data_IF_092956096050
#
_entry.id   IF_092956096050
#
_cell.length_a   1.000
_cell.length_b   1.000
_cell.length_c   1.000
_cell.angle_alpha   90.00
_cell.angle_beta   90.00
_cell.angle_gamma   90.00
#
_symmetry.space_group_name_H-M   'P 1'
#
loop_
_entity.id
_entity.type
_entity.pdbx_description
1 polymer ?
#
# COMPACT_ATOMS: atom_id res chain seq x y z
N UNK A 1 -13.74 -47.65 17.07
CA UNK A 1 -13.92 -46.40 17.58
C UNK A 1 -13.84 -45.45 17.15
N UNK A 2 -12.12 -45.05 17.23
CA UNK A 2 -11.14 -43.86 17.34
C UNK A 2 -11.29 -43.71 15.73
N UNK A 3 -11.11 -44.24 14.96
CA UNK A 3 -11.10 -44.17 13.27
C UNK A 3 -12.47 -43.19 12.96
N UNK A 4 -13.34 -43.77 13.10
CA UNK A 4 -14.64 -42.98 12.67
C UNK A 4 -14.09 -41.16 13.86
N UNK A 5 -14.08 -41.58 14.44
CA UNK A 5 -13.91 -39.82 15.40
C UNK A 5 -13.12 -39.20 14.58
N UNK A 6 -11.84 -39.46 14.42
CA UNK A 6 -10.98 -38.83 13.40
C UNK A 6 -11.69 -38.71 12.11
N UNK A 7 -12.35 -39.29 11.29
CA UNK A 7 -13.12 -38.70 10.01
C UNK A 7 -14.15 -37.64 10.60
N UNK A 8 -14.82 -37.93 11.47
CA UNK A 8 -15.58 -36.77 12.00
C UNK A 8 -15.03 -35.43 12.34
N UNK A 9 -13.96 -35.45 12.65
CA UNK A 9 -13.07 -34.63 12.88
C UNK A 9 -12.44 -33.61 11.92
N UNK A 10 -12.20 -34.47 10.89
CA UNK A 10 -11.56 -33.98 9.27
C UNK A 10 -13.17 -33.37 8.57
N UNK A 11 -13.84 -33.94 8.74
CA UNK A 11 -15.46 -33.45 7.93
C UNK A 11 -16.09 -32.35 8.60
N UNK A 12 -15.62 -32.03 10.13
CA UNK A 12 -16.44 -31.18 11.04
C UNK A 12 -15.33 -29.70 10.45
N UNK A 13 -13.60 -29.78 10.12
CA UNK A 13 -13.15 -28.72 9.98
C UNK A 13 -13.01 -28.63 8.51
N UNK A 14 -13.71 -29.70 7.51
CA UNK A 14 -13.96 -29.15 6.13
C UNK A 14 -15.72 -28.31 6.07
N UNK A 15 -16.34 -28.83 6.69
CA UNK A 15 -18.06 -28.12 7.24
C UNK A 15 -17.87 -26.66 7.88
N UNK A 16 -16.26 -26.18 8.25
CA UNK A 16 -16.06 -24.48 8.86
C UNK A 16 -15.72 -24.03 7.99
N UNK A 17 -15.80 -24.43 6.38
CA UNK A 17 -14.89 -23.73 5.14
C UNK A 17 -16.58 -23.37 3.94
N UNK A 18 -17.34 -24.09 4.30
CA UNK A 18 -18.64 -23.81 3.59
C UNK A 18 -19.14 -23.04 2.90
N UNK A 19 -19.36 -22.21 1.67
CA UNK A 19 -20.07 -20.77 1.67
C UNK A 19 -21.56 -21.02 1.47
N UNK A 20 -22.01 -20.40 2.17
CA UNK A 20 -23.72 -20.33 2.09
C UNK A 20 -24.17 -19.69 2.08
N UNK A 21 -24.73 -19.24 0.95
CA UNK A 21 -25.34 -17.40 0.05
C UNK A 21 -24.08 -16.13 0.12
N UNK A 22 -22.81 -16.48 -0.14
CA UNK A 22 -21.44 -15.73 -0.24
C UNK A 22 -21.33 -15.10 1.30
N UNK A 23 -21.64 -15.76 1.96
CA UNK A 23 -21.00 -16.07 3.80
C UNK A 23 -19.97 -16.70 4.12
N UNK A 24 -19.42 -15.87 4.66
CA UNK A 24 -17.92 -17.14 5.52
C UNK A 24 -18.29 -16.88 6.69
N UNK A 25 -18.83 -18.31 7.15
CA UNK A 25 -18.90 -18.65 9.21
C UNK A 25 -17.89 -18.42 9.63
N UNK A 26 -17.26 -17.76 10.54
CA UNK A 26 -16.00 -17.73 11.15
C UNK A 26 -16.42 -17.57 12.55
N UNK A 27 -15.93 -18.74 13.51
CA UNK A 27 -16.02 -18.15 15.27
C UNK A 27 -17.34 -17.75 15.24
N UNK A 28 -18.41 -18.52 15.06
CA UNK A 28 -19.39 -17.71 15.29
C UNK A 28 -20.03 -16.53 14.81
N UNK A 29 -19.29 -16.04 13.85
CA UNK A 29 -19.76 -15.13 13.43
C UNK A 29 -19.53 -14.53 11.53
N UNK A 30 -20.56 -14.08 11.17
CA UNK A 30 -20.47 -14.48 9.73
C UNK A 30 -19.71 -13.22 8.63
N UNK A 31 -19.27 -13.15 7.67
CA UNK A 31 -17.97 -12.46 7.21
C UNK A 31 -18.52 -12.85 5.77
N UNK A 32 -18.61 -11.71 4.88
CA UNK A 32 -18.80 -11.09 3.17
C UNK A 32 -17.10 -11.05 2.96
N UNK A 33 -16.83 -11.84 2.28
CA UNK A 33 -15.47 -11.93 1.42
C UNK A 33 -15.28 -11.31 -0.05
N UNK A 34 -16.01 -10.27 -0.15
CA UNK A 34 -16.49 -10.03 -1.69
C UNK A 34 -16.87 -8.25 -1.57
N UNK A 35 -15.58 -8.00 -2.35
CA UNK A 35 -15.84 -6.48 -2.17
C UNK A 35 -17.34 -6.09 -2.47
N UNK A 36 -16.89 -4.65 -1.94
CA UNK A 36 -18.37 -3.76 -2.36
C UNK A 36 -18.05 -2.51 -3.18
N UNK A 37 -18.62 -1.88 -3.88
CA UNK A 37 -17.84 -0.76 -4.53
C UNK A 37 -18.34 0.62 -3.59
N UNK A 38 -17.34 1.22 -2.73
CA UNK A 38 -17.69 2.24 -1.90
C UNK A 38 -19.30 3.48 -2.12
N UNK A 39 -18.91 3.83 -3.54
CA UNK A 39 -19.02 4.90 -4.05
C UNK A 39 -21.06 4.24 -5.16
N UNK A 40 -20.74 2.52 -5.00
CA UNK A 40 -22.12 2.02 -5.55
C UNK A 40 -22.30 0.44 -4.92
N UNK A 41 -22.69 0.74 -4.15
CA UNK A 41 -23.28 -0.65 -3.34
C UNK A 41 -23.90 -1.89 -3.98
N UNK A 42 -24.29 -1.77 -5.27
CA UNK A 42 -24.56 -2.43 -5.92
C UNK A 42 -23.52 -3.38 -7.05
N UNK A 43 -22.32 -2.56 -7.32
CA UNK A 43 -21.04 -2.76 -7.56
C UNK A 43 -20.36 -3.64 -7.06
N UNK A 44 -20.33 -5.18 -7.23
CA UNK A 44 -19.95 -5.87 -6.11
C UNK A 44 -18.42 -6.68 -7.19
N UNK A 45 -17.85 -7.18 -6.50
CA UNK A 45 -16.32 -8.43 -7.27
C UNK A 45 -17.07 -9.26 -6.68
N UNK A 46 -16.17 -10.59 -7.81
CA UNK A 46 -15.72 -11.73 -7.29
C UNK A 46 -15.86 -12.06 -5.99
N UNK A 47 -16.81 -12.90 -5.65
CA UNK A 47 -15.90 -13.40 -4.21
C UNK A 47 -14.76 -14.11 -3.85
N UNK A 48 -14.41 -13.87 -2.95
CA UNK A 48 -13.02 -14.80 -2.09
C UNK A 48 -13.06 -15.60 -1.58
N UNK A 49 -11.94 -17.15 -1.86
CA UNK A 49 -12.39 -17.88 -1.02
C UNK A 49 -12.33 -17.53 0.54
N UNK A 50 -13.50 -18.48 1.00
CA UNK A 50 -13.50 -18.83 2.76
C UNK A 50 -12.94 -19.11 3.08
N UNK A 51 -11.68 -19.61 3.04
CA UNK A 51 -10.50 -20.43 4.08
C UNK A 51 -9.39 -18.80 3.99
N UNK A 52 -9.52 -18.10 3.57
CA UNK A 52 -9.04 -17.38 3.43
C UNK A 52 -8.98 -16.33 4.67
N UNK A 53 -10.45 -16.17 5.42
CA UNK A 53 -10.68 -15.23 6.19
C UNK A 53 -9.70 -16.05 7.88
N UNK A 54 -9.05 -16.62 7.81
CA UNK A 54 -7.98 -17.27 8.62
C UNK A 54 -6.76 -16.11 8.43
N UNK A 55 -6.35 -15.56 7.63
CA UNK A 55 -5.16 -14.40 7.57
C UNK A 55 -5.83 -13.09 8.03
N UNK A 56 -7.03 -12.82 8.14
CA UNK A 56 -7.82 -11.60 8.37
C UNK A 56 -7.46 -12.06 9.99
N UNK A 57 -7.81 -13.29 11.22
CA UNK A 57 -7.76 -13.20 11.91
C UNK A 57 -6.57 -13.36 12.45
N UNK A 58 -5.29 -13.97 11.63
CA UNK A 58 -4.07 -13.63 12.46
C UNK A 58 -3.08 -12.65 11.87
N UNK A 59 -3.65 -11.94 11.37
CA UNK A 59 -3.17 -10.24 11.21
C UNK A 59 -4.25 -9.26 11.93
N UNK A 60 -4.93 -9.88 12.66
CA UNK A 60 -6.20 -8.85 13.82
C UNK A 60 -6.90 -8.17 13.43
N UNK A 61 -7.56 -8.24 11.53
CA UNK A 61 -8.01 -7.30 10.41
C UNK A 61 -9.58 -7.82 11.42
N UNK A 62 -9.92 -8.66 11.90
CA UNK A 62 -11.35 -8.93 12.22
C UNK A 62 -11.52 -8.29 13.80
N UNK A 63 -10.63 -8.22 14.93
CA UNK A 63 -10.28 -7.22 16.08
C UNK A 63 -10.16 -5.95 15.53
N UNK A 64 -11.49 -5.25 15.82
CA UNK A 64 -11.56 -3.85 15.80
C UNK A 64 -10.88 -2.99 17.00
N UNK A 65 -10.88 -3.43 17.71
CA UNK A 65 -10.40 -2.75 19.02
C UNK A 65 -8.77 -2.85 19.35
N UNK A 66 -8.13 -3.64 17.97
CA UNK A 66 -6.76 -3.01 17.61
C UNK A 66 -6.66 -2.35 16.67
N UNK A 67 -7.38 -1.57 16.01
CA UNK A 67 -7.56 -0.21 15.49
C UNK A 67 -7.04 0.81 16.16
N UNK A 68 -6.69 1.73 15.49
CA UNK A 68 -6.47 3.03 16.39
C UNK A 68 -7.40 4.24 15.19
N UNK A 69 -7.92 4.71 16.63
CA UNK A 69 -8.78 6.40 16.20
C UNK A 69 -7.90 7.17 16.23
N UNK A 70 -7.76 7.74 15.37
CA UNK A 70 -6.86 9.06 15.15
C UNK A 70 -7.59 10.21 15.88
N UNK A 71 -8.70 9.98 16.18
CA UNK A 71 -9.23 11.45 17.05
C UNK A 71 -8.96 11.55 18.27
N UNK A 72 -8.71 10.36 18.35
CA UNK A 72 -8.52 10.31 20.32
C UNK A 72 -6.89 9.76 20.53
N UNK A 73 -6.48 9.20 20.05
CA UNK A 73 -5.06 8.27 20.17
C UNK A 73 -3.96 9.42 19.61
N UNK A 74 -2.47 8.74 20.31
CA UNK A 74 -1.48 9.86 19.72
C UNK A 74 -0.74 9.23 19.08
N UNK A 75 -0.13 9.86 17.89
CA UNK A 75 0.39 8.79 16.70
C UNK A 75 1.37 7.76 17.58
N UNK A 76 1.05 6.23 17.11
CA UNK A 76 2.38 5.55 17.58
C UNK A 76 3.19 5.83 17.14
N UNK A 77 4.26 5.48 17.50
CA UNK A 77 5.93 5.40 16.91
C UNK A 77 5.82 4.55 15.74
N UNK A 78 6.33 5.31 14.55
CA UNK A 78 6.83 5.08 13.45
C UNK A 78 7.51 3.15 12.78
N UNK A 79 7.18 2.79 11.51
CA UNK A 79 8.56 1.44 11.95
C UNK A 79 8.18 1.93 9.95
N UNK A 80 9.21 1.68 10.22
CA UNK A 80 10.27 1.65 8.29
C UNK A 80 10.06 0.50 8.16
N UNK A 81 9.81 -0.13 6.72
CA UNK A 81 10.14 -1.92 6.58
C UNK A 81 10.58 -1.71 4.83
N UNK A 82 11.25 -2.53 4.87
CA UNK A 82 11.62 -2.86 3.13
C UNK A 82 11.70 -4.45 3.36
N UNK A 83 11.20 -4.61 2.29
CA UNK A 83 12.22 -6.34 1.50
C UNK A 83 12.47 -6.29 0.24
N UNK A 84 13.26 -7.77 0.24
CA UNK A 84 14.42 -7.33 -1.26
C UNK A 84 15.20 -8.90 -1.25
N UNK A 85 15.15 -9.28 -2.18
CA UNK A 85 16.03 -10.43 -2.81
C UNK A 85 17.48 -10.30 -2.84
N UNK A 86 18.15 -11.46 -3.21
CA UNK A 86 19.77 -11.21 -3.57
C UNK A 86 20.03 -10.34 -4.76
N UNK A 87 19.21 -10.24 -5.39
CA UNK A 87 19.27 -9.43 -7.02
C UNK A 87 19.05 -8.10 -6.49
N UNK A 88 18.23 -7.55 -6.09
CA UNK A 88 18.27 -6.02 -4.98
C UNK A 88 19.00 -5.65 -4.13
N UNK A 89 20.00 -6.45 -3.56
CA UNK A 89 21.03 -6.63 -2.55
C UNK A 89 21.77 -4.63 -2.40
N UNK A 90 22.49 -4.63 -4.23
CA UNK A 90 23.07 -3.58 -3.87
C UNK A 90 22.27 -1.98 -4.53
N UNK A 91 21.34 -2.15 -4.67
CA UNK A 91 20.24 -1.56 -4.37
C UNK A 91 19.83 -1.01 -3.29
N UNK A 92 19.42 -2.05 -2.18
CA UNK A 92 18.80 -1.88 -1.28
C UNK A 92 20.07 -1.24 -0.04
N UNK A 93 21.22 -1.68 -0.39
CA UNK A 93 22.05 -1.23 0.44
C UNK A 93 22.49 0.49 0.33
N UNK A 94 21.90 1.11 -0.52
CA UNK A 94 21.94 2.26 -0.57
C UNK A 94 20.13 2.81 -0.10
N UNK A 95 19.43 2.18 -0.30
CA UNK A 95 18.08 2.61 0.99
C UNK A 95 18.86 2.68 2.55
N UNK A 96 19.41 1.32 2.83
CA UNK A 96 19.47 1.43 4.10
C UNK A 96 20.36 2.78 4.66
N UNK A 97 21.56 3.36 3.39
CA UNK A 97 22.74 4.25 3.85
C UNK A 97 21.76 5.61 3.99
N UNK A 98 20.79 5.81 3.15
CA UNK A 98 19.48 7.23 2.91
C UNK A 98 19.02 6.65 4.28
N UNK A 99 18.64 5.68 4.64
CA UNK A 99 17.74 5.63 5.66
C UNK A 99 18.10 6.16 7.21
N UNK A 100 19.65 5.69 7.34
CA UNK A 100 20.50 6.12 8.56
C UNK A 100 20.87 7.19 8.81
N UNK A 101 20.82 8.21 7.53
CA UNK A 101 20.80 10.00 7.47
C UNK A 101 19.63 10.35 7.76
N UNK A 102 18.29 9.49 6.92
CA UNK A 102 17.05 10.22 7.07
C UNK A 102 16.33 10.54 8.53
N UNK A 103 16.40 8.88 8.99
CA UNK A 103 15.95 8.57 10.52
C UNK A 103 16.57 8.29 11.64
N UNK A 104 17.80 9.19 11.81
CA UNK A 104 18.88 9.05 13.13
C UNK A 104 18.50 8.29 14.10
N UNK A 105 18.99 6.89 14.50
CA UNK A 105 18.37 6.37 15.61
C UNK A 105 17.40 5.10 15.53
N UNK A 106 16.67 5.42 14.55
CA UNK A 106 15.56 4.61 14.40
C UNK A 106 16.38 2.81 13.74
N UNK A 107 15.72 2.03 13.76
CA UNK A 107 15.68 0.71 13.70
C UNK A 107 14.84 0.59 12.11
N UNK A 108 15.00 0.18 11.10
CA UNK A 108 14.58 -0.77 9.88
C UNK A 108 14.29 -2.17 10.28
N UNK A 109 13.20 -2.28 9.68
CA UNK A 109 12.41 -3.86 9.42
C UNK A 109 12.94 -4.11 7.71
N UNK A 110 13.76 -5.73 7.79
CA UNK A 110 14.79 -5.90 6.20
C UNK A 110 14.01 -7.39 6.72
N UNK A 111 12.91 -7.19 5.28
CA UNK A 111 12.47 -8.58 4.88
C UNK A 111 13.62 -9.59 4.11
N UNK A 112 13.96 -10.89 4.48
CA UNK A 112 14.56 -11.76 3.60
C UNK A 112 14.08 -11.96 2.31
N UNK A 113 13.59 -11.69 1.13
CA UNK A 113 13.07 -12.40 -0.11
C UNK A 113 14.08 -13.44 -1.00
N UNK A 114 14.88 -14.14 -0.21
CA UNK A 114 15.97 -14.98 -0.29
C UNK A 114 17.31 -14.44 -0.91
N UNK A 115 17.61 -14.07 0.16
CA UNK A 115 19.02 -13.62 0.63
C UNK A 115 19.98 -15.04 0.29
N UNK A 116 21.22 -14.54 0.32
CA UNK A 116 22.52 -15.24 0.51
C UNK A 116 22.71 -15.61 1.72
N UNK A 117 23.40 -16.49 2.46
CA UNK A 117 24.06 -15.93 3.50
C UNK A 117 25.12 -15.35 3.97
N UNK A 118 25.77 -14.75 3.10
CA UNK A 118 27.20 -13.42 3.33
C UNK A 118 26.18 -12.60 3.34
N UNK A 119 24.96 -12.01 2.91
CA UNK A 119 24.28 -11.03 2.72
C UNK A 119 23.55 -10.86 4.20
N UNK A 120 22.98 -12.07 4.61
CA UNK A 120 22.25 -11.84 5.88
C UNK A 120 23.36 -11.82 7.00
N UNK A 121 24.92 -12.31 7.28
CA UNK A 121 25.84 -12.12 8.04
C UNK A 121 26.23 -10.84 7.98
N UNK A 122 25.95 -9.58 6.95
CA UNK A 122 25.88 -8.35 6.48
C UNK A 122 24.93 -7.78 7.33
N UNK A 123 23.65 -8.04 7.29
CA UNK A 123 22.57 -7.00 7.43
C UNK A 123 22.57 -7.30 9.24
N UNK A 124 22.54 -8.52 10.01
CA UNK A 124 22.58 -8.60 11.25
C UNK A 124 23.82 -7.74 12.27
N UNK A 125 24.82 -7.32 11.61
CA UNK A 125 25.71 -6.95 12.25
C UNK A 125 24.77 -5.02 12.06
N UNK A 126 24.32 -4.98 11.20
CA UNK A 126 23.83 -3.20 11.20
C UNK A 126 22.83 -3.10 12.62
N UNK A 127 23.25 -2.35 13.90
CA UNK A 127 22.49 -2.38 14.95
C UNK A 127 20.88 -1.15 14.66
N UNK A 128 20.96 -0.51 13.43
CA UNK A 128 19.62 0.06 12.50
C UNK A 128 19.21 -1.02 11.99
N UNK A 129 19.56 -2.43 11.69
CA UNK A 129 17.99 -3.29 11.00
C UNK A 129 18.14 -4.47 12.00
N UNK A 130 16.77 -4.75 11.78
CA UNK A 130 16.01 -5.53 12.28
C UNK A 130 15.58 -6.50 11.14
N UNK A 131 16.43 -7.80 11.11
CA UNK A 131 16.07 -8.92 9.97
C UNK A 131 15.44 -10.17 10.29
N UNK A 132 14.24 -9.98 9.22
CA UNK A 132 13.25 -10.76 9.16
C UNK A 132 13.32 -11.41 8.02
N UNK A 133 12.87 -13.48 8.37
CA UNK A 133 12.64 -13.97 7.07
C UNK A 133 11.42 -14.03 6.26
N UNK A 134 10.85 -13.89 5.40
CA UNK A 134 9.84 -14.19 4.36
C UNK A 134 9.34 -15.71 4.23
N UNK A 135 8.45 -16.23 5.29
CA UNK A 135 8.10 -17.56 5.23
C UNK A 135 7.07 -17.51 3.91
N UNK A 136 7.50 -18.03 2.65
CA UNK A 136 6.77 -18.40 1.59
C UNK A 136 6.22 -19.69 1.72
N UNK A 137 6.55 -20.30 2.81
CA UNK A 137 5.63 -21.85 3.51
C UNK A 137 4.12 -21.86 3.77
N UNK A 138 3.85 -20.42 4.45
CA UNK A 138 2.77 -20.10 4.83
C UNK A 138 1.97 -19.81 3.87
N UNK A 139 1.96 -19.50 2.15
CA UNK A 139 1.10 -18.40 1.82
C UNK A 139 0.98 -19.60 0.60
N UNK A 140 -0.15 -19.31 -0.93
CA UNK A 140 -0.26 -20.07 -1.83
C UNK A 140 1.10 -19.77 -2.77
N UNK A 141 1.54 -20.38 -3.37
CA UNK A 141 2.34 -21.13 -4.11
C UNK A 141 2.85 -19.64 -5.05
N UNK A 142 2.07 -18.68 -5.54
CA UNK A 142 2.20 -17.84 -6.77
C UNK A 142 2.52 -16.58 -6.05
N UNK A 143 2.74 -16.79 -4.08
CA UNK A 143 3.03 -15.60 -3.43
C UNK A 143 4.69 -15.74 -3.93
N UNK A 144 5.34 -16.51 -4.11
CA UNK A 144 6.91 -16.85 -4.22
C UNK A 144 7.37 -16.44 -5.43
N UNK A 145 5.90 -16.04 -6.74
CA UNK A 145 6.61 -14.78 -7.69
C UNK A 145 7.06 -13.84 -7.43
N UNK A 146 7.82 -13.14 -7.46
CA UNK A 146 8.17 -11.63 -6.63
C UNK A 146 7.99 -10.70 -7.96
N UNK A 147 7.30 -11.23 -9.21
CA UNK A 147 7.14 -10.40 -10.08
C UNK A 147 5.53 -9.94 -9.50
N UNK A 148 4.57 -10.54 -9.07
CA UNK A 148 3.51 -10.16 -9.00
C UNK A 148 3.48 -9.14 -7.64
N UNK A 149 4.55 -9.24 -7.01
CA UNK A 149 4.47 -8.24 -5.45
C UNK A 149 3.54 -8.82 -4.58
N UNK A 150 2.54 -9.87 -4.54
CA UNK A 150 2.28 -10.26 -3.94
C UNK A 150 2.59 -10.34 -2.25
N UNK A 151 3.62 -10.28 -1.88
CA UNK A 151 4.59 -10.59 -0.86
C UNK A 151 4.36 -8.97 -0.03
N UNK A 152 4.45 -8.43 -0.49
CA UNK A 152 4.73 -6.60 -0.48
C UNK A 152 3.40 -6.23 0.53
N UNK A 153 1.95 -6.96 0.43
CA UNK A 153 0.81 -6.91 0.99
C UNK A 153 0.80 -7.70 2.08
N UNK A 154 1.30 -8.59 1.77
CA UNK A 154 1.63 -9.43 3.08
C UNK A 154 2.34 -8.88 4.39
N UNK A 155 3.26 -8.66 3.81
CA UNK A 155 4.53 -8.34 4.76
C UNK A 155 3.80 -6.99 5.68
N UNK A 156 3.18 -5.93 4.68
CA UNK A 156 2.34 -4.71 5.47
C UNK A 156 1.39 -5.10 6.78
N UNK A 157 0.35 -6.33 5.97
CA UNK A 157 -0.51 -6.65 7.41
C UNK A 157 0.10 -7.50 8.17
N UNK A 158 1.12 -8.39 8.09
CA UNK A 158 2.18 -8.61 8.84
C UNK A 158 2.27 -7.56 10.03
N UNK A 159 3.65 -6.32 9.63
CA UNK A 159 3.62 -5.92 10.49
C UNK A 159 2.90 -4.68 11.04
N UNK A 160 1.66 -4.48 10.42
CA UNK A 160 0.50 -3.52 10.98
C UNK A 160 -0.14 -4.57 11.87
N UNK A 161 0.16 -5.57 12.43
CA UNK A 161 0.11 -6.39 13.96
C UNK A 161 0.54 -5.97 14.42
N UNK A 162 1.44 -5.30 14.41
CA UNK A 162 2.70 -5.11 15.27
C UNK A 162 2.69 -3.66 15.88
N UNK A 163 2.43 -2.53 14.38
CA UNK A 163 2.90 -1.04 14.42
C UNK A 163 1.86 -1.19 13.62
N UNK A 164 0.66 -0.37 14.51
CA UNK A 164 -0.36 0.45 13.88
C UNK A 164 0.38 1.80 13.05
N UNK A 165 1.14 2.15 13.01
CA UNK A 165 1.67 3.14 11.82
C UNK A 165 3.40 2.99 11.12
N UNK A 166 3.73 2.47 10.05
CA UNK A 166 4.72 2.06 9.50
C UNK A 166 4.62 2.65 8.14
N UNK A 167 6.29 3.16 7.64
CA UNK A 167 6.31 3.12 6.38
C UNK A 167 6.89 2.12 5.55
N UNK A 168 6.59 1.64 4.21
CA UNK A 168 6.74 0.28 3.22
C UNK A 168 7.78 1.69 2.77
N UNK A 169 9.24 1.27 2.15
CA UNK A 169 10.04 1.79 1.66
C UNK A 169 10.86 0.42 0.80
N UNK A 170 10.61 0.95 -0.92
CA UNK A 170 10.74 0.03 -1.51
C UNK A 170 12.49 0.01 -1.85
N UNK A 171 13.38 -1.05 -1.62
CA UNK A 171 14.63 -1.30 -1.91
C UNK A 171 15.08 -0.16 -3.02
N UNK A 172 14.59 0.52 -3.86
CA UNK A 172 15.38 1.25 -4.33
C UNK A 172 14.64 2.87 -4.26
N UNK A 173 14.08 3.22 -3.45
CA UNK A 173 13.89 4.29 -3.37
C UNK A 173 15.53 4.89 -2.00
N UNK A 174 15.22 6.36 -2.39
CA UNK A 174 16.20 7.08 -1.38
C UNK A 174 15.81 8.14 -0.73
N UNK A 175 15.74 8.17 0.58
CA UNK A 175 15.43 9.48 0.87
C UNK A 175 16.29 10.65 0.87
N UNK A 176 16.13 11.94 0.98
CA UNK A 176 16.82 13.09 0.35
C UNK A 176 16.69 13.93 1.59
N UNK A 177 15.86 14.17 2.47
CA UNK A 177 15.94 15.40 3.81
C UNK A 177 15.78 14.32 5.17
N UNK A 178 16.09 15.12 5.76
CA UNK A 178 16.31 14.36 7.40
C UNK A 178 14.32 15.36 8.00
N UNK A 179 13.87 14.68 9.13
CA UNK A 179 12.81 15.55 9.46
C UNK A 179 11.33 15.49 9.38
N UNK A 180 11.39 14.85 7.59
CA UNK A 180 10.46 15.36 6.84
C UNK A 180 8.85 14.14 7.76
N UNK A 181 9.38 13.61 8.43
CA UNK A 181 8.13 12.55 9.12
C UNK A 181 7.34 14.01 9.92
N UNK A 182 7.87 14.97 10.57
CA UNK A 182 7.09 15.64 11.44
C UNK A 182 5.97 16.44 10.48
N UNK A 183 5.85 17.13 9.03
CA UNK A 183 5.14 17.39 8.38
C UNK A 183 4.42 15.80 7.86
N UNK A 184 5.12 14.60 7.42
CA UNK A 184 3.94 13.64 7.22
C UNK A 184 2.97 13.37 8.19
N UNK A 185 2.89 13.19 9.01
CA UNK A 185 2.94 13.17 10.55
C UNK A 185 1.86 13.77 11.26
N UNK A 186 2.34 15.25 10.61
CA UNK A 186 0.52 16.27 10.67
C UNK A 186 -0.58 16.25 9.71
N UNK A 187 -0.32 15.53 8.33
CA UNK A 187 -0.85 15.35 7.78
C UNK A 187 -1.60 13.87 7.98
N UNK A 188 -1.38 13.46 8.79
CA UNK A 188 -1.78 11.81 9.28
C UNK A 188 -2.78 11.94 10.40
N UNK A 189 -2.50 13.32 11.49
CA UNK A 189 -2.67 13.34 12.90
C UNK A 189 -3.54 14.09 13.49
N UNK A 190 -3.94 15.25 11.82
CA UNK A 190 -4.81 16.05 12.26
C UNK A 190 -6.24 16.04 12.84
N UNK A 191 -6.78 15.17 12.83
CA UNK A 191 -7.95 14.34 13.12
C UNK A 191 -8.54 15.37 14.87
N UNK A 192 -7.33 14.86 15.67
CA UNK A 192 -7.39 15.66 17.22
C UNK A 192 -7.91 16.68 17.88
N UNK A 193 -9.35 16.88 17.40
CA UNK A 193 -10.02 17.67 18.31
C UNK A 193 -11.08 17.74 17.03
N UNK A 194 -11.20 17.20 16.01
CA UNK A 194 -11.88 17.51 14.70
C UNK A 194 -13.54 16.53 14.87
N UNK A 195 -14.37 16.56 13.97
CA UNK A 195 -15.29 15.86 14.87
C UNK A 195 -15.37 14.77 13.83
N UNK A 196 -16.04 13.60 14.01
CA UNK A 196 -16.16 12.11 13.71
C UNK A 196 -16.45 12.44 12.28
N UNK A 197 -16.98 13.08 11.63
CA UNK A 197 -17.75 13.32 10.37
C UNK A 197 -16.42 13.93 9.35
N UNK A 198 -15.43 14.91 10.13
CA UNK A 198 -14.43 15.23 9.10
C UNK A 198 -13.93 14.52 8.00
N UNK A 199 -14.01 13.15 7.67
CA UNK A 199 -13.59 12.35 6.29
C UNK A 199 -14.46 12.45 5.39
N UNK A 200 -16.12 12.55 5.72
CA UNK A 200 -17.41 12.75 5.02
C UNK A 200 -17.37 14.32 4.41
N UNK A 201 -16.58 14.94 4.64
CA UNK A 201 -16.55 16.61 4.16
C UNK A 201 -15.31 16.83 3.13
N UNK A 202 -14.56 15.12 2.61
CA UNK A 202 -13.92 15.40 1.57
C UNK A 202 -14.39 16.12 0.42
N UNK A 203 -15.81 15.89 -0.44
CA UNK A 203 -16.40 16.50 -1.64
C UNK A 203 -16.19 17.83 -1.29
N UNK A 204 -16.46 18.76 -0.19
CA UNK A 204 -16.47 20.09 -0.36
C UNK A 204 -14.86 20.48 -0.45
N UNK A 205 -14.42 20.14 0.56
CA UNK A 205 -12.55 20.64 0.27
C UNK A 205 -11.64 20.06 -0.89
N UNK A 206 -12.65 19.46 -1.72
CA UNK A 206 -11.70 19.22 -3.15
C UNK A 206 -12.41 20.15 -3.79
N UNK A 207 -13.82 20.85 -3.69
CA UNK A 207 -14.09 22.01 -4.47
C UNK A 207 -12.59 23.07 -3.92
N UNK A 208 -12.70 23.57 -2.82
CA UNK A 208 -12.14 24.65 -1.89
C UNK A 208 -10.89 24.33 -2.52
N UNK A 209 -10.05 22.93 -2.31
CA UNK A 209 -8.76 22.99 -3.15
C UNK A 209 -8.81 23.50 -4.61
N UNK A 210 -10.07 23.17 -5.21
CA UNK A 210 -9.87 23.36 -6.63
C UNK A 210 -9.81 25.14 -7.18
N UNK A 211 -10.64 25.64 -5.99
CA UNK A 211 -10.81 27.55 -6.02
C UNK A 211 -9.65 28.10 -5.65
N UNK A 212 -8.88 27.82 -4.87
CA UNK A 212 -7.90 28.20 -4.07
C UNK A 212 -6.61 28.10 -5.34
N UNK A 213 -6.07 27.28 -6.18
CA UNK A 213 -5.46 27.07 -7.37
C UNK A 213 -3.89 27.26 -6.71
N UNK A 214 -3.47 25.82 -6.05
CA UNK A 214 -2.27 25.73 -5.01
C UNK A 214 -1.99 25.18 -6.60
N UNK A 215 -0.42 25.11 -6.12
CA UNK A 215 0.63 24.79 -7.13
C UNK A 215 0.62 23.52 -7.01
N UNK A 216 -0.07 22.73 -7.61
CA UNK A 216 -0.42 21.16 -8.03
C UNK A 216 0.57 20.32 -9.23
N UNK A 217 0.39 19.19 -9.10
CA UNK A 217 1.03 18.49 -10.52
C UNK A 217 0.42 19.06 -11.32
N UNK A 218 1.34 19.73 -12.31
CA UNK A 218 0.70 19.29 -13.70
C UNK A 218 1.22 18.52 -14.67
N UNK A 219 0.08 18.11 -15.58
CA UNK A 219 0.00 17.13 -16.42
C UNK A 219 0.90 17.21 -17.31
N UNK A 220 1.78 16.43 -18.18
CA UNK A 220 2.45 16.08 -19.16
C UNK A 220 1.56 16.39 -20.51
N UNK A 221 1.65 17.51 -21.47
CA UNK A 221 1.23 18.33 -22.91
C UNK A 221 2.33 17.24 -23.47
N UNK A 222 2.96 16.91 -23.63
CA UNK A 222 3.73 15.72 -24.54
C UNK A 222 3.70 14.46 -24.30
N UNK A 223 4.48 13.64 -25.36
CA UNK A 223 4.14 11.84 -25.18
C UNK A 223 5.73 11.42 -24.40
N UNK A 224 6.95 12.02 -24.12
CA UNK A 224 8.26 11.57 -23.12
C UNK A 224 8.41 12.48 -22.18
N UNK A 225 6.97 14.03 -21.69
CA UNK A 225 7.23 14.77 -21.01
C UNK A 225 6.95 13.62 -19.54
N UNK A 226 7.44 13.88 -18.34
CA UNK A 226 6.51 13.91 -17.21
C UNK A 226 6.03 14.92 -16.34
N UNK A 227 5.21 14.42 -15.59
CA UNK A 227 4.54 15.37 -14.76
C UNK A 227 5.22 16.12 -13.66
N UNK A 228 5.06 17.59 -14.16
CA UNK A 228 5.78 18.84 -13.40
C UNK A 228 5.23 19.00 -12.01
N UNK A 229 6.00 19.07 -11.03
CA UNK A 229 5.67 19.39 -9.61
C UNK A 229 6.79 20.07 -8.69
N UNK A 230 6.91 20.56 -7.73
CA UNK A 230 7.69 21.26 -6.94
C UNK A 230 8.73 19.85 -6.22
N UNK A 231 9.43 19.94 -7.05
CA UNK A 231 10.43 19.01 -6.25
C UNK A 231 11.81 19.35 -5.02
N UNK A 232 11.63 20.96 -4.96
CA UNK A 232 12.48 21.32 -4.55
C UNK A 232 11.55 22.06 -2.94
N UNK A 233 11.39 21.53 -1.90
CA UNK A 233 10.40 22.04 -0.59
C UNK A 233 9.10 21.13 -1.05
N UNK A 234 7.73 22.42 -0.85
CA UNK A 234 6.33 21.98 -1.12
C UNK A 234 5.99 23.28 -0.97
N UNK A 235 4.58 23.40 -1.16
CA UNK A 235 3.48 24.10 -1.93
C UNK A 235 3.30 24.54 -0.05
N UNK A 236 3.64 25.40 0.48
CA UNK A 236 2.67 25.44 2.58
C UNK A 236 2.04 25.74 2.41
N UNK A 237 1.45 26.89 1.70
CA UNK A 237 0.00 27.27 1.66
C UNK A 237 -1.10 25.65 1.60
N UNK A 238 -0.65 24.80 0.02
CA UNK A 238 -1.70 23.49 0.49
C UNK A 238 -0.77 22.68 1.41
N UNK A 239 -0.03 22.97 2.45
CA UNK A 239 0.19 21.70 3.13
C UNK A 239 -0.25 22.29 4.37
N UNK A 240 -0.29 23.73 4.73
CA UNK A 240 -1.47 24.31 5.93
C UNK A 240 -2.93 23.91 5.33
N UNK A 241 -3.21 24.27 4.32
CA UNK A 241 -5.23 23.62 3.93
C UNK A 241 -5.14 22.19 4.40
N UNK A 242 -4.10 21.51 3.96
CA UNK A 242 -4.45 19.77 3.87
C UNK A 242 -4.13 19.49 5.26
N UNK A 243 -3.24 19.54 6.75
CA UNK A 243 -3.50 19.85 7.58
C UNK A 243 -4.56 20.48 8.61
N UNK A 244 -5.06 21.81 7.99
CA UNK A 244 -6.20 22.05 8.32
C UNK A 244 -7.59 21.75 8.16
N UNK A 245 -7.35 21.25 7.11
CA UNK A 245 -8.69 20.55 6.28
C UNK A 245 -8.71 18.79 6.91
N UNK A 246 -7.34 18.05 6.91
CA UNK A 246 -7.34 16.92 7.56
C UNK A 246 -8.68 15.41 6.69
N UNK A 247 -8.57 15.78 5.50
CA UNK A 247 -9.41 15.13 4.90
C UNK A 247 -8.77 13.77 3.80
N UNK A 248 -7.31 14.13 4.09
CA UNK A 248 -6.43 12.86 3.40
C UNK A 248 -7.12 11.43 3.87
N UNK A 249 -6.62 10.22 3.54
CA UNK A 249 -6.41 8.93 3.38
C UNK A 249 -5.64 8.67 4.57
N UNK A 250 -5.92 7.78 5.83
CA UNK A 250 -4.82 7.64 6.59
C UNK A 250 -3.63 6.53 6.11
N UNK A 251 -3.83 6.36 4.31
CA UNK A 251 -2.86 5.74 3.68
C UNK A 251 -2.17 6.54 2.56
N UNK A 252 -1.47 7.24 2.72
CA UNK A 252 -0.53 8.10 1.35
C UNK A 252 0.66 7.87 0.83
N UNK A 253 0.36 8.12 -0.17
CA UNK A 253 1.57 7.85 -1.54
C UNK A 253 2.47 9.17 -1.21
N UNK A 254 3.68 9.01 -2.21
CA UNK A 254 4.26 10.31 -2.42
C UNK A 254 4.10 10.70 -4.14
N UNK A 255 5.19 9.69 -4.56
CA UNK A 255 5.99 9.83 -5.64
C UNK A 255 4.76 9.10 -6.81
N UNK A 256 4.52 10.77 -7.68
CA UNK A 256 3.33 10.10 -9.39
C UNK A 256 4.26 9.49 -9.47
N UNK A 257 3.86 8.30 -10.86
CA UNK A 257 4.12 8.09 -11.61
C UNK A 257 4.08 9.05 -12.89
N UNK A 258 3.87 8.10 -14.45
CA UNK A 258 3.57 9.27 -15.22
C UNK A 258 2.65 8.63 -16.29
N UNK A 259 1.49 7.78 -15.71
CA UNK A 259 0.50 7.61 -16.57
C UNK A 259 -0.69 7.51 -15.53
N UNK A 260 -2.03 7.19 -16.46
CA UNK A 260 -3.08 6.93 -15.24
C UNK A 260 -3.64 5.74 -14.69
N UNK A 261 -4.30 5.49 -13.87
CA UNK A 261 -4.77 4.56 -12.91
C UNK A 261 -5.01 3.05 -14.00
N UNK A 262 -6.48 3.29 -14.57
CA UNK A 262 -6.57 2.38 -15.40
C UNK A 262 -5.54 1.62 -16.07
N UNK A 263 -4.84 2.30 -16.66
CA UNK A 263 -3.83 1.92 -17.96
C UNK A 263 -2.88 0.59 -16.98
N UNK A 264 -2.84 0.44 -15.93
CA UNK A 264 -2.43 -0.40 -15.10
C UNK A 264 -3.08 -1.73 -14.38
N UNK A 265 -4.71 -1.33 -14.72
CA UNK A 265 -5.87 -2.29 -14.13
C UNK A 265 -5.84 -3.18 -15.18
N UNK A 266 -5.88 -4.56 -14.97
CA UNK A 266 -6.51 -5.71 -15.98
C UNK A 266 -7.52 -6.19 -15.59
N UNK A 267 -8.52 -6.48 -16.60
CA UNK A 267 -9.89 -7.09 -16.26
C UNK A 267 -9.91 -8.33 -15.12
N UNK A 268 -8.95 -8.83 -14.78
CA UNK A 268 -9.19 -9.92 -14.35
C UNK A 268 -9.32 -9.22 -12.67
N UNK A 269 -8.17 -7.98 -12.06
CA UNK A 269 -8.78 -7.95 -10.86
C UNK A 269 -9.66 -6.63 -10.73
N UNK A 270 -10.39 -6.07 -11.90
CA UNK A 270 -11.39 -5.49 -12.00
C UNK A 270 -12.64 -6.66 -11.83
N UNK A 271 -12.37 -7.52 -12.06
CA UNK A 271 -13.49 -8.93 -11.35
C UNK A 271 -13.54 -9.08 -10.23
N UNK A 272 -12.94 -8.74 -9.25
CA UNK A 272 -12.49 -9.02 -7.72
C UNK A 272 -12.95 -7.86 -7.30
N UNK A 273 -12.19 -6.60 -7.89
CA UNK A 273 -12.06 -4.78 -7.21
C UNK A 273 -12.59 -4.15 -8.57
N UNK A 274 -14.00 -4.16 -8.64
CA UNK A 274 -14.82 -3.29 -9.41
C UNK A 274 -14.44 -1.45 -9.11
N UNK A 275 -15.00 -0.76 -10.64
CA UNK A 275 -14.68 0.22 -10.40
C UNK A 275 -16.21 1.24 -10.58
N UNK A 276 -15.86 2.53 -10.52
CA UNK A 276 -16.79 3.27 -11.62
C UNK A 276 -15.80 3.89 -12.65
N UNK A 277 -15.57 3.43 -13.98
CA UNK A 277 -14.63 3.89 -15.11
C UNK A 277 -14.92 5.15 -15.48
N UNK A 278 -15.94 5.78 -15.13
CA UNK A 278 -16.96 7.13 -15.76
C UNK A 278 -16.28 8.07 -14.97
N UNK A 279 -15.67 7.71 -13.06
CA UNK A 279 -15.07 8.78 -12.91
C UNK A 279 -13.71 8.96 -13.01
N UNK A 280 -12.92 7.96 -13.38
CA UNK A 280 -11.24 8.20 -14.11
C UNK A 280 -11.71 9.64 -14.69
N UNK A 281 -10.57 10.69 -14.53
CA UNK A 281 -10.26 12.22 -14.82
C UNK A 281 -9.14 12.15 -15.22
N UNK A 282 -8.58 12.37 -16.14
CA UNK A 282 -6.98 12.52 -16.47
C UNK A 282 -6.50 13.33 -14.94
N UNK A 283 -6.99 14.56 -15.04
CA UNK A 283 -6.64 15.34 -13.74
C UNK A 283 -6.89 15.02 -12.19
N UNK A 284 -7.21 13.89 -12.52
CA UNK A 284 -7.57 13.28 -10.40
C UNK A 284 -7.38 11.59 -10.80
N UNK A 285 -6.94 11.11 -12.14
CA UNK A 285 -6.31 9.78 -11.99
C UNK A 285 -4.61 9.59 -12.22
N UNK A 286 -4.51 10.31 -12.22
CA UNK A 286 -3.00 10.10 -12.03
C UNK A 286 -2.08 9.05 -11.26
N UNK A 287 -1.53 8.27 -11.70
CA UNK A 287 -1.00 7.02 -10.46
C UNK A 287 -0.16 7.08 -10.39
N UNK A 288 -0.01 6.76 -9.07
CA UNK A 288 1.07 7.08 -7.53
C UNK A 288 2.26 5.57 -7.99
N UNK A 289 3.95 5.62 -7.39
CA UNK A 289 3.75 4.26 -7.34
C UNK A 289 4.30 3.71 -5.92
N UNK A 290 3.60 2.60 -5.92
CA UNK A 290 3.78 2.07 -4.18
C UNK A 290 5.53 2.04 -3.64
N UNK A 291 6.38 3.13 -4.29
CA UNK A 291 7.54 3.04 -3.65
C UNK A 291 7.37 3.70 -2.17
N UNK A 292 7.09 4.34 -1.64
CA UNK A 292 7.27 4.72 -0.21
C UNK A 292 5.61 5.21 -0.07
N UNK A 293 5.02 4.06 0.81
CA UNK A 293 3.88 4.18 1.59
C UNK A 293 3.76 4.39 3.03
N UNK A 294 2.99 5.44 3.60
CA UNK A 294 2.43 5.80 4.88
C UNK A 294 0.83 4.81 5.21
N UNK A 295 1.33 4.30 6.23
CA UNK A 295 0.05 3.50 6.36
C UNK A 295 -0.21 3.48 7.77
N UNK A 296 -1.38 3.71 8.34
CA UNK A 296 -1.82 4.01 9.79
C UNK A 296 -2.74 2.75 9.88
N UNK A 297 -2.80 1.79 10.63
CA UNK A 297 -3.70 0.97 11.11
C UNK A 297 -5.47 1.64 11.84
N UNK A 298 -5.77 2.03 10.77
CA UNK A 298 -7.22 2.95 10.84
C UNK A 298 -8.34 2.19 10.71
N UNK A 299 -9.47 1.45 11.23
CA UNK A 299 -10.89 1.33 10.63
C UNK A 299 -10.51 1.66 8.93
N UNK A 300 -10.72 2.55 8.82
CA UNK A 300 -10.88 2.68 7.18
C UNK A 300 -9.95 2.28 6.60
N UNK A 301 -8.51 2.46 7.18
CA UNK A 301 -7.37 1.72 6.58
C UNK A 301 -7.23 0.10 5.92
N UNK A 302 -8.49 -0.98 7.46
CA UNK A 302 -8.19 -1.94 7.18
C UNK A 302 -9.42 -2.49 6.66
N UNK A 303 -10.71 -1.83 6.88
CA UNK A 303 -11.86 -2.54 6.17
C UNK A 303 -12.00 -2.00 4.65
N UNK A 304 -11.47 -0.59 4.03
CA UNK A 304 -11.57 0.18 3.29
C UNK A 304 -10.15 -0.66 1.85
N UNK A 305 -9.03 -0.76 2.59
CA UNK A 305 -7.95 -1.25 1.69
C UNK A 305 -6.95 -2.23 2.00
N UNK A 306 -6.35 -2.19 3.26
CA UNK A 306 -5.74 -3.99 3.25
C UNK A 306 -6.25 -5.06 3.89
N UNK A 307 -7.36 -5.15 3.90
CA UNK A 307 -8.24 -6.51 3.75
C UNK A 307 -8.46 -6.87 2.39
N UNK A 308 -8.74 -5.81 1.28
CA UNK A 308 -9.13 -6.33 0.04
C UNK A 308 -7.81 -6.46 -0.44
N UNK A 309 -6.38 -5.97 -0.30
CA UNK A 309 -5.33 -5.79 -0.73
C UNK A 309 -4.62 -7.05 -0.59
N UNK A 310 -5.25 -7.75 0.75
CA UNK A 310 -4.90 -8.92 1.56
C UNK A 310 -5.23 -10.14 0.61
N UNK A 311 -6.57 -9.94 0.92
CA UNK A 311 -7.04 -10.79 0.16
C UNK A 311 -7.02 -11.47 -1.41
N UNK A 312 -6.49 -10.12 -2.15
CA UNK A 312 -5.82 -10.08 -3.49
C UNK A 312 -4.16 -10.71 -3.76
N UNK A 313 -3.68 -10.50 -2.77
CA UNK A 313 -2.34 -10.82 -3.15
C UNK A 313 -2.27 -12.54 -2.68
N UNK A 314 -3.09 -12.83 -2.14
CA UNK A 314 -3.82 -13.87 -1.46
C UNK A 314 -4.21 -15.40 -2.34
N UNK A 315 -4.77 -14.52 -3.38
CA UNK A 315 -5.43 -14.82 -4.81
C UNK A 315 -5.12 -14.87 -6.14
N UNK A 316 -4.55 -15.52 -6.58
CA UNK A 316 -3.22 -15.47 -7.57
C UNK A 316 -4.15 -15.03 -9.25
N UNK A 317 -5.54 -15.33 -9.35
CA UNK A 317 -6.30 -14.56 -10.70
C UNK A 317 -6.73 -12.87 -9.86
N UNK A 318 -6.56 -12.78 -8.78
CA UNK A 318 -6.88 -11.12 -8.66
C UNK A 318 -5.10 -10.61 -8.51
N UNK A 319 -4.00 -10.76 -7.90
CA UNK A 319 -2.87 -9.71 -8.23
C UNK A 319 -1.69 -10.35 -9.37
N UNK A 320 -2.25 -11.24 -10.06
CA UNK A 320 -1.33 -12.14 -11.20
C UNK A 320 -1.42 -11.21 -12.46
N UNK A 321 -0.35 -10.79 -12.77
CA UNK A 321 -0.52 -9.80 -13.98
C UNK A 321 -0.82 -10.97 -15.28
N UNK A 322 -1.44 -11.15 -15.63
CA UNK A 322 -2.26 -12.33 -16.78
C UNK A 322 -0.81 -11.66 -17.82
N UNK A 323 -0.87 -12.56 -18.31
CA UNK A 323 1.00 -13.21 -19.26
C UNK A 323 1.35 -11.35 -20.37
N UNK A 324 2.83 -11.11 -19.89
CA UNK A 324 3.42 -9.94 -19.68
C UNK A 324 3.41 -9.13 -21.52
N UNK A 325 2.44 -8.44 -22.11
CA UNK A 325 2.85 -7.76 -22.77
C UNK A 325 3.73 -6.92 -22.23
N UNK A 326 4.88 -6.48 -23.16
CA UNK A 326 5.73 -5.29 -23.37
C UNK A 326 5.07 -4.30 -23.02
N UNK A 327 5.25 -3.87 -21.80
CA UNK A 327 4.67 -2.55 -21.25
C UNK A 327 5.26 -1.28 -22.51
N UNK A 328 4.68 -0.62 -22.92
CA UNK A 328 4.43 0.73 -23.48
C UNK A 328 4.07 1.94 -23.35
N UNK A 329 4.22 2.91 -23.24
CA UNK A 329 3.37 3.92 -22.48
C UNK A 329 3.93 4.47 -23.57
N UNK A 330 3.09 5.44 -24.68
CA UNK A 330 2.93 6.61 -25.42
C UNK A 330 1.82 7.53 -25.40
N UNK A 331 2.33 8.77 -25.75
CA UNK A 331 0.80 10.28 -25.04
C UNK A 331 -0.54 9.35 -25.63
N UNK A 332 -0.85 8.66 -26.29
CA UNK A 332 -1.91 8.16 -26.61
C UNK A 332 -2.67 7.28 -25.67
N UNK A 333 -1.79 6.53 -24.66
CA UNK A 333 -2.46 5.66 -23.82
C UNK A 333 -2.08 6.20 -22.65
N UNK A 334 -1.37 7.06 -22.37
CA UNK A 334 -1.04 7.40 -20.47
C UNK A 334 -1.97 7.33 -19.86
N UNK A 335 -3.15 7.89 -20.12
CA UNK A 335 -4.15 7.29 -19.76
C UNK A 335 -5.35 6.84 -20.19
N UNK A 336 -4.63 5.38 -20.33
CA UNK A 336 -5.68 4.62 -21.12
C UNK A 336 -6.99 3.91 -20.26
N UNK A 337 -7.83 4.20 -20.40
CA UNK A 337 -9.07 3.13 -19.74
C UNK A 337 -8.79 1.70 -19.99
N UNK A 338 -8.42 1.54 -20.70
CA UNK A 338 -7.20 0.07 -20.56
C UNK A 338 -6.51 -0.45 -20.61
N UNK A 339 -5.96 -1.99 -20.10
CA UNK A 339 -5.01 -2.46 -19.46
C UNK A 339 -3.88 -2.14 -20.69
N UNK A 340 -2.88 -1.70 -20.26
CA UNK A 340 -1.42 -0.88 -20.86
C UNK A 340 -0.56 -2.15 -20.43
N UNK A 341 -0.25 -1.78 -19.09
CA UNK A 341 1.15 -2.00 -18.35
C UNK A 341 1.05 -3.02 -16.95
N UNK A 342 1.19 -3.85 -16.91
CA UNK A 342 0.89 -4.82 -15.09
C UNK A 342 2.25 -4.39 -14.31
N UNK A 343 1.04 -3.62 -13.67
CA UNK A 343 2.01 -2.71 -12.45
C UNK A 343 1.31 -3.51 -11.03
N UNK A 344 1.39 -4.98 -10.67
CA UNK A 344 0.38 -5.81 -9.75
C UNK A 344 0.10 -4.94 -8.66
N UNK A 345 0.87 -4.87 -7.91
CA UNK A 345 0.48 -4.36 -5.80
C UNK A 345 0.24 -2.90 -6.51
N UNK A 346 0.58 -1.78 -7.30
CA UNK A 346 0.68 -0.64 -7.46
C UNK A 346 -0.89 -0.06 -7.94
N UNK A 347 -0.98 -1.04 -9.49
CA UNK A 347 -2.05 -0.85 -9.68
C UNK A 347 -3.85 -1.06 -9.03
N UNK A 348 -3.27 -2.37 -7.87
CA UNK A 348 -4.57 -2.68 -6.96
C UNK A 348 -4.68 -1.60 -6.15
N UNK A 349 -3.31 -1.20 -5.22
CA UNK A 349 -3.30 -0.23 -4.13
C UNK A 349 -4.27 1.13 -4.89
N UNK A 350 -3.50 1.51 -5.51
CA UNK A 350 -4.08 2.64 -6.22
C UNK A 350 -5.83 2.62 -6.62
N UNK A 351 -6.12 1.62 -7.07
CA UNK A 351 -7.57 1.59 -7.59
C UNK A 351 -8.41 1.54 -6.04
N UNK A 352 -7.73 0.74 -4.76
CA UNK A 352 -8.29 0.60 -3.84
C UNK A 352 -8.96 2.34 -2.92
N UNK A 353 -7.15 3.01 -3.12
CA UNK A 353 -7.07 4.44 -2.85
C UNK A 353 -8.16 4.97 -3.04
N UNK A 354 -8.33 5.07 -4.65
CA UNK A 354 -9.08 5.82 -5.81
C UNK A 354 -10.97 5.73 -5.12
N UNK A 355 -11.06 4.60 -5.30
CA UNK A 355 -12.23 4.24 -5.35
C UNK A 355 -12.80 4.55 -3.52
N UNK A 356 -12.28 4.83 -2.58
CA UNK A 356 -12.56 4.95 -0.99
C UNK A 356 -12.18 6.11 -0.65
N UNK A 357 -11.69 7.09 -2.06
CA UNK A 357 -11.13 8.98 -1.47
C UNK A 357 -11.69 9.54 -3.05
N UNK A 358 -12.82 8.89 -3.34
CA UNK A 358 -13.86 10.33 -4.50
C UNK A 358 -13.53 10.23 -5.63
N UNK A 359 -12.58 8.76 -5.90
CA UNK A 359 -11.89 9.28 -7.63
C UNK A 359 -10.78 10.30 -7.55
N UNK A 360 -10.02 10.80 -6.54
CA UNK A 360 -8.95 11.47 -7.11
C UNK A 360 -7.82 11.58 -5.93
N UNK A 361 -6.55 11.54 -6.68
CA UNK A 361 -5.52 11.28 -6.12
C UNK A 361 -5.27 11.72 -5.08
N UNK A 362 -5.72 13.75 -5.76
CA UNK A 362 -4.90 14.26 -4.18
C UNK A 362 -5.48 14.01 -2.99
N UNK A 363 -6.61 12.77 -2.30
CA UNK A 363 -6.90 12.90 -1.45
C UNK A 363 -5.90 11.71 -1.12
N UNK A 364 -5.19 10.89 -1.38
CA UNK A 364 -4.17 10.11 -0.42
C UNK A 364 -3.00 10.25 -1.36
N UNK A 365 -2.41 11.73 -1.19
CA UNK A 365 -1.43 11.82 -1.38
C UNK A 365 -0.61 13.01 -0.70
N UNK A 366 1.36 12.74 0.06
CA UNK A 366 1.49 13.97 0.97
C UNK A 366 1.54 15.48 0.17
N UNK A 367 1.69 15.61 -1.12
CA UNK A 367 1.67 16.49 -1.39
C UNK A 367 3.46 17.24 -1.34
N UNK A 368 4.23 16.39 -0.92
CA UNK A 368 5.46 16.58 -0.89
C UNK A 368 6.32 15.84 -1.30
N UNK A 369 7.03 16.39 -2.33
CA UNK A 369 8.04 15.44 -3.30
C UNK A 369 9.60 15.75 -3.11
N UNK A 370 9.68 16.09 -1.86
CA UNK A 370 11.32 16.66 -1.95
C UNK A 370 12.34 15.49 -0.91
N UNK A 371 11.80 14.63 -0.24
CA UNK A 371 12.27 14.01 0.78
C UNK A 371 12.52 12.33 0.46
N UNK A 372 11.82 11.72 -1.09
CA UNK A 372 11.79 10.37 -1.27
C UNK A 372 12.53 10.34 -2.77
N UNK A 373 13.03 9.94 -3.28
CA UNK A 373 12.94 9.74 -5.01
C UNK A 373 13.34 8.40 -5.31
N UNK A 374 13.54 7.66 -6.57
CA UNK A 374 13.92 6.61 -7.08
C UNK A 374 15.36 6.81 -7.59
N UNK A 375 15.87 5.74 -7.18
CA UNK A 375 17.80 5.88 -7.20
C UNK A 375 18.60 4.24 -8.34
N UNK A 376 18.79 4.86 -9.19
CA UNK A 376 19.32 3.31 -9.72
C UNK A 376 20.61 3.11 -9.73
N UNK A 377 21.33 4.45 -8.96
CA UNK A 377 22.66 3.79 -7.76
C UNK A 377 22.74 2.92 -7.32
N UNK A 378 23.67 1.90 -7.18
CA UNK A 378 24.17 0.57 -6.72
C UNK A 378 25.74 0.49 -5.88
N UNK A 379 25.06 0.48 -4.53
CA UNK A 379 26.28 0.62 -3.13
C UNK A 379 27.23 -0.86 -3.44
N UNK A 380 28.28 -0.71 -4.00
CA UNK A 380 29.08 -1.88 -4.60
C UNK A 380 29.75 -2.72 -3.37
N UNK A 381 30.02 -1.55 -2.51
CA UNK A 381 30.55 -2.09 -0.99
C UNK A 381 29.87 -1.24 -0.15
N UNK A 382 29.22 -2.02 0.73
CA UNK A 382 28.34 -2.34 2.04
C UNK A 382 29.38 -2.04 3.19
N UNK A 383 30.71 -1.95 3.35
CA UNK A 383 31.46 -1.14 4.20
C UNK A 383 31.38 -0.10 4.24
N UNK A 384 30.65 0.82 3.83
CA UNK A 384 30.62 2.22 3.96
C UNK A 384 29.06 2.44 3.99
N UNK A 385 28.32 1.74 4.63
CA UNK A 385 27.67 1.59 5.87
C UNK A 385 27.99 1.17 6.73
N UNK A 386 28.87 2.68 7.65
CA UNK A 386 29.48 2.83 8.37
C UNK A 386 28.86 1.77 9.73
N UNK A 387 29.41 0.78 10.69
CA UNK A 387 29.03 0.31 11.90
C UNK A 387 29.09 1.18 12.59
N UNK A 388 27.60 1.90 13.34
CA UNK A 388 27.83 2.94 14.28
C UNK A 388 27.69 1.76 15.66
#
# INVERSE_FOLDING_TARGET
MAYILRIIFIFINLLAYYQVDGVCPYQGKDYSLQYTLPSNNQMKGTEFPCDLIRYFDNYNFLNQTTFIDLVTADIPNIKIVTAFNEKLRKRAGYLLKTFKSAFGGQRMIVYDLGLKKTTIRKLIKYSFVEYRKFQFSNFPAHVRNLQNRAYKLIIIAEVLKEYPYIVWANPTLRFTVRGFMNRVNQLISCYKGKPADQMTKQPQYITERTNKKFNEIELPKCATCSPTYQTIGYDTNLFKFNVDSCYKSNMLLTIPSNHGILSTIPDSLKKYIPTDTSRFQPNTELQFTTGIIFIVRTQNTIQNMMSWALLCALTEDCIEPIQVKKCSFNFGNLFSKSFVCPAADQGLLTLLLHNANNYDYRNYITDIFNYAKYGNRQLKKWKKLRKG
#
